data_IF_618131835542
#
_entry.id   IF_618131835542
#
_cell.length_a   1.000
_cell.length_b   1.000
_cell.length_c   1.000
_cell.angle_alpha   90.00
_cell.angle_beta   90.00
_cell.angle_gamma   90.00
#
_symmetry.space_group_name_H-M   'P 1'
#
loop_
_entity.id
_entity.type
_entity.pdbx_description
1 polymer ?
#
# COMPACT_ATOMS: atom_id res chain seq x y z
N UNK A 1 48.19 19.77 -0.14
CA UNK A 1 47.43 19.89 0.86
C UNK A 1 46.22 19.67 -0.32
N UNK A 2 46.22 20.04 -1.43
CA UNK A 2 45.23 19.83 -2.23
C UNK A 2 44.41 17.97 -2.78
N UNK A 3 45.64 17.12 -2.54
CA UNK A 3 44.89 15.77 -2.92
C UNK A 3 44.38 14.90 -1.90
N UNK A 4 43.91 15.21 -0.43
CA UNK A 4 43.16 14.84 0.14
C UNK A 4 41.85 15.03 0.26
N UNK A 5 41.81 15.88 0.04
CA UNK A 5 40.21 16.87 -0.01
C UNK A 5 38.83 16.18 -1.63
N UNK A 6 39.96 15.87 -2.39
CA UNK A 6 39.17 14.76 -3.95
C UNK A 6 38.98 13.43 -2.99
N UNK A 7 39.71 13.14 -2.48
CA UNK A 7 39.70 11.72 -2.36
C UNK A 7 38.78 11.11 -1.03
N UNK A 8 38.62 12.25 -0.11
CA UNK A 8 37.41 12.13 1.01
C UNK A 8 36.35 12.20 0.00
N UNK A 9 36.09 12.74 -1.03
CA UNK A 9 34.54 13.48 -1.89
C UNK A 9 34.17 12.03 -2.70
N UNK A 10 35.45 11.44 -3.22
CA UNK A 10 35.15 10.68 -4.25
C UNK A 10 35.02 9.11 -2.98
N UNK A 11 35.35 9.25 -1.74
CA UNK A 11 35.15 7.71 -1.01
C UNK A 11 33.49 8.26 -0.59
N UNK A 12 32.98 9.34 -0.41
CA UNK A 12 31.73 9.70 0.13
C UNK A 12 30.75 9.68 -1.40
N UNK A 13 30.83 9.69 -2.10
CA UNK A 13 29.84 8.88 -3.18
C UNK A 13 29.38 7.32 -3.80
N UNK A 14 30.85 6.92 -3.60
CA UNK A 14 31.20 5.43 -3.62
C UNK A 14 30.38 4.55 -2.39
N UNK A 15 30.27 5.38 -1.04
CA UNK A 15 29.43 4.71 -0.26
C UNK A 15 27.43 4.94 -0.13
N UNK A 16 27.71 5.57 -1.21
CA UNK A 16 26.10 5.64 -1.57
C UNK A 16 24.91 4.61 -2.67
N UNK A 17 26.54 4.37 -3.82
CA UNK A 17 26.43 2.96 -4.30
C UNK A 17 26.23 1.66 -3.91
N UNK A 18 27.55 1.68 -3.11
CA UNK A 18 27.59 0.60 -1.92
C UNK A 18 25.82 -0.40 -1.34
N UNK A 19 25.31 0.93 -1.03
CA UNK A 19 24.02 0.33 -0.62
C UNK A 19 23.26 -0.03 -1.22
N UNK A 20 23.17 -0.69 -2.60
CA UNK A 20 22.43 -1.14 -3.91
C UNK A 20 22.63 -2.73 -3.46
N UNK A 21 23.05 -2.97 -2.98
CA UNK A 21 24.67 -4.01 -3.40
C UNK A 21 24.12 -5.16 -1.86
N UNK A 22 23.68 -4.81 -0.56
CA UNK A 22 23.74 -5.42 0.65
C UNK A 22 21.92 -5.96 0.94
N UNK A 23 21.12 -5.57 0.11
CA UNK A 23 19.52 -5.98 0.42
C UNK A 23 19.63 -7.74 -0.24
N UNK A 24 19.29 -7.96 0.43
CA UNK A 24 18.99 -9.85 -0.39
C UNK A 24 17.49 -9.37 -1.07
N UNK A 25 17.32 -9.63 -2.39
CA UNK A 25 16.39 -9.20 -3.54
C UNK A 25 15.36 -9.37 -2.62
N UNK A 26 14.90 -7.86 -2.78
CA UNK A 26 13.94 -7.12 -2.21
C UNK A 26 12.77 -7.58 -3.66
N UNK A 27 11.39 -8.80 -3.09
CA UNK A 27 10.09 -9.25 -4.26
C UNK A 27 10.05 -7.73 -4.86
N UNK A 28 9.88 -8.56 -5.77
CA UNK A 28 9.49 -7.21 -7.27
C UNK A 28 7.94 -6.50 -6.43
N UNK A 29 7.28 -7.46 -5.56
CA UNK A 29 5.75 -7.10 -5.18
C UNK A 29 6.30 -5.81 -4.22
N UNK A 30 7.22 -5.78 -3.29
CA UNK A 30 7.49 -4.85 -2.31
C UNK A 30 7.56 -4.00 -3.01
N UNK A 31 8.56 -3.59 -3.80
CA UNK A 31 9.12 -2.80 -4.35
C UNK A 31 8.03 -2.11 -5.43
N UNK A 32 6.71 -2.62 -6.69
CA UNK A 32 5.88 -2.14 -6.65
C UNK A 32 4.68 -1.91 -5.77
N UNK A 33 4.48 -2.14 -4.24
CA UNK A 33 4.18 -1.42 -3.57
C UNK A 33 4.46 -0.03 -2.96
N UNK A 34 5.56 0.27 -2.90
CA UNK A 34 6.18 1.05 -2.32
C UNK A 34 6.00 2.38 -3.31
N UNK A 35 5.06 2.32 -4.44
CA UNK A 35 4.62 3.66 -4.80
C UNK A 35 3.38 3.99 -4.55
N UNK A 36 3.05 3.40 -3.58
CA UNK A 36 1.63 3.74 -3.14
C UNK A 36 2.18 4.62 -1.64
N UNK A 37 1.34 5.78 -1.53
CA UNK A 37 0.78 6.14 -0.87
C UNK A 37 0.81 5.55 0.68
N UNK A 38 2.04 5.71 2.06
CA UNK A 38 1.42 5.32 3.52
C UNK A 38 2.00 3.71 3.24
N UNK A 39 2.43 3.18 1.67
CA UNK A 39 3.28 1.86 2.10
C UNK A 39 4.58 2.01 1.75
N UNK A 40 5.42 2.55 2.93
CA UNK A 40 7.33 2.23 3.06
C UNK A 40 7.49 0.68 2.87
N UNK A 41 8.65 1.14 2.96
CA UNK A 41 9.88 -0.76 2.97
C UNK A 41 9.19 -1.10 3.60
N UNK A 42 9.22 -1.17 5.12
CA UNK A 42 8.83 -2.03 6.48
C UNK A 42 7.19 -2.08 5.99
N UNK A 43 6.22 -1.47 5.70
CA UNK A 43 4.81 -1.61 5.50
C UNK A 43 4.43 -2.83 4.13
N UNK A 44 5.29 -2.54 3.17
CA UNK A 44 5.31 -3.47 2.01
C UNK A 44 5.71 -4.47 2.23
N UNK A 45 6.69 -4.84 2.80
CA UNK A 45 7.27 -5.81 3.23
C UNK A 45 6.70 -6.91 4.32
N UNK A 46 6.69 -6.28 5.35
CA UNK A 46 5.07 -6.61 6.31
C UNK A 46 3.97 -7.14 5.77
N UNK A 47 3.15 -6.30 4.73
CA UNK A 47 2.28 -6.69 4.21
C UNK A 47 2.07 -7.71 3.67
N UNK A 48 3.01 -8.33 2.36
CA UNK A 48 3.69 -9.18 2.06
C UNK A 48 4.23 -10.61 2.84
N UNK A 49 4.77 -10.55 3.36
CA UNK A 49 4.99 -11.64 4.77
C UNK A 49 3.87 -11.94 5.49
N UNK A 50 3.40 -11.11 5.62
CA UNK A 50 1.72 -11.52 6.31
C UNK A 50 0.67 -12.33 5.46
N UNK A 51 0.56 -11.62 4.17
CA UNK A 51 -0.23 -12.16 3.13
C UNK A 51 0.18 -13.20 2.21
N UNK A 52 1.42 -13.53 1.80
CA UNK A 52 2.15 -14.75 1.25
C UNK A 52 1.85 -14.10 0.13
N UNK A 53 1.36 -15.40 -1.14
CA UNK A 53 1.25 -14.79 -2.69
C UNK A 53 0.04 -14.60 -2.85
N UNK A 54 0.13 -13.61 -3.06
CA UNK A 54 -1.48 -12.83 -3.59
C UNK A 54 -1.85 -12.87 -5.10
N UNK A 55 -1.50 -14.21 -5.44
CA UNK A 55 -1.80 -14.45 -6.68
C UNK A 55 -2.64 -15.64 -6.49
N UNK A 56 -3.47 -15.86 -5.16
CA UNK A 56 -4.40 -17.04 -4.86
C UNK A 56 -6.04 -16.55 -4.65
N UNK A 57 -5.77 -15.02 -4.98
CA UNK A 57 -6.87 -14.60 -4.65
C UNK A 57 -7.24 -13.70 -5.90
N UNK A 58 -8.43 -14.62 -6.15
CA UNK A 58 -8.93 -14.30 -8.04
C UNK A 58 -9.56 -12.71 -8.10
N UNK A 59 -9.64 -12.37 -7.19
CA UNK A 59 -10.16 -11.05 -7.04
C UNK A 59 -10.02 -10.26 -6.14
N UNK A 60 -10.54 -8.45 -5.81
CA UNK A 60 -10.03 -8.09 -4.88
C UNK A 60 -10.87 -8.26 -3.38
N UNK A 61 -12.17 -8.88 -4.04
CA UNK A 61 -13.22 -8.85 -2.83
C UNK A 61 -12.83 -10.04 -1.89
N UNK A 62 -11.98 -11.25 -2.33
CA UNK A 62 -11.88 -12.27 -1.80
C UNK A 62 -10.49 -11.89 -0.50
N UNK A 63 -9.49 -11.25 -1.51
CA UNK A 63 -8.67 -10.23 -0.72
C UNK A 63 -9.15 -9.66 0.50
N UNK A 64 -10.20 -8.61 0.64
CA UNK A 64 -10.56 -7.92 1.05
C UNK A 64 -11.42 -8.83 2.50
N UNK A 65 -12.19 -9.95 2.17
CA UNK A 65 -12.80 -10.69 3.25
C UNK A 65 -11.86 -11.54 4.10
N UNK A 66 -10.08 -11.66 3.21
CA UNK A 66 -9.31 -12.68 4.17
C UNK A 66 -8.97 -11.63 5.25
N UNK A 67 -9.07 -10.42 4.83
CA UNK A 67 -8.13 -9.15 5.31
C UNK A 67 -9.48 -8.95 6.95
N UNK A 68 -10.81 -9.91 6.71
CA UNK A 68 -12.09 -9.08 7.48
C UNK A 68 -12.50 -7.26 7.72
N UNK A 69 -12.41 -6.94 6.40
CA UNK A 69 -11.89 -5.53 5.65
C UNK A 69 -13.55 -5.74 5.11
N UNK A 70 -14.51 -6.42 5.13
CA UNK A 70 -15.98 -6.89 4.97
C UNK A 70 -16.81 -6.42 5.90
N UNK A 71 -18.18 -5.43 5.58
CA UNK A 71 -19.32 -5.51 6.40
C UNK A 71 -19.65 -6.87 6.88
N UNK A 72 -19.75 -7.15 8.07
CA UNK A 72 -20.84 -8.42 8.78
C UNK A 72 -22.19 -7.92 8.61
N UNK A 73 -22.56 -8.72 7.56
CA UNK A 73 -24.08 -8.85 7.14
C UNK A 73 -25.13 -9.87 7.79
N UNK A 74 -25.74 -9.58 8.49
CA UNK A 74 -27.36 -10.54 9.33
C UNK A 74 -28.33 -9.87 8.75
N UNK A 75 -28.53 -10.21 7.75
CA UNK A 75 -29.84 -11.00 6.63
C UNK A 75 -30.87 -12.04 7.12
N UNK A 76 -31.84 -11.85 7.61
CA UNK A 76 -33.22 -12.30 8.02
C UNK A 76 -34.05 -11.68 6.75
N UNK A 77 -34.62 -12.88 6.09
CA UNK A 77 -35.71 -13.14 5.31
C UNK A 77 -35.31 -11.37 3.89
N UNK A 78 -36.57 -10.94 4.15
CA UNK A 78 -36.32 -9.02 3.27
C UNK A 78 -36.06 -8.02 3.95
N UNK A 79 -35.19 -8.32 5.14
CA UNK A 79 -34.47 -6.89 6.06
C UNK A 79 -32.47 -7.33 5.87
N UNK A 80 -32.09 -6.32 5.31
CA UNK A 80 -30.50 -6.56 5.02
C UNK A 80 -29.89 -5.78 5.99
N UNK A 81 -29.39 -5.84 7.18
CA UNK A 81 -28.80 -5.30 8.57
C UNK A 81 -27.33 -5.66 7.88
N UNK A 82 -26.32 -3.92 7.63
CA UNK A 82 -25.37 -4.22 7.93
C UNK A 82 -25.07 -3.79 8.96
N UNK A 83 -23.41 -4.52 9.52
CA UNK A 83 -23.47 -4.58 10.76
C UNK A 83 -21.56 -3.77 10.54
N UNK A 84 -21.14 -3.87 11.68
CA UNK A 84 -19.34 -3.06 11.67
C UNK A 84 -18.74 -4.32 10.45
N UNK A 85 -17.29 -4.14 10.46
CA UNK A 85 -16.28 -5.22 9.60
C UNK A 85 -16.57 -6.63 10.44
N UNK A 86 -16.44 -7.51 9.65
CA UNK A 86 -16.72 -8.87 10.42
C UNK A 86 -15.40 -9.18 10.89
N UNK A 87 -13.94 -8.01 10.81
CA UNK A 87 -12.84 -8.56 11.79
C UNK A 87 -12.06 -9.76 11.76
N UNK A 88 -12.77 -10.73 11.14
CA UNK A 88 -12.29 -11.81 10.61
C UNK A 88 -10.78 -11.77 9.74
N UNK A 89 -9.92 -13.13 10.25
CA UNK A 89 -8.87 -13.23 9.52
C UNK A 89 -7.51 -12.88 9.93
N UNK A 90 -6.50 -11.87 9.00
CA UNK A 90 -5.10 -11.31 9.59
C UNK A 90 -5.44 -10.15 9.75
N UNK A 91 -5.02 -10.15 11.54
CA UNK A 91 -5.24 -8.97 12.02
C UNK A 91 -3.93 -8.21 11.79
N UNK A 92 -3.14 -8.38 11.71
CA UNK A 92 -1.55 -7.96 11.52
C UNK A 92 -2.02 -7.10 10.69
N UNK A 93 -1.86 -7.63 9.29
CA UNK A 93 -2.41 -7.16 7.87
C UNK A 93 -2.96 -6.08 8.08
N UNK A 94 -4.44 -6.58 8.43
CA UNK A 94 -5.58 -5.19 8.73
C UNK A 94 -5.23 -4.06 9.08
N UNK A 95 -4.24 -3.96 10.50
CA UNK A 95 -4.15 -3.19 11.02
C UNK A 95 -2.89 -2.21 10.61
N UNK A 96 -1.92 -2.85 9.52
CA UNK A 96 -1.28 -2.63 9.14
C UNK A 96 -1.85 -1.24 8.13
N UNK A 97 -2.56 -2.13 7.03
CA UNK A 97 -3.62 -1.17 6.09
C UNK A 97 -4.44 -0.05 6.47
N UNK A 98 -5.23 -0.06 7.77
CA UNK A 98 -5.50 1.35 8.43
C UNK A 98 -4.48 2.08 8.62
N UNK A 99 -3.61 1.71 9.55
CA UNK A 99 -2.07 2.70 9.95
C UNK A 99 -1.89 3.78 7.53
N UNK A 100 -1.86 2.49 7.18
CA UNK A 100 -1.89 3.03 5.74
C UNK A 100 -2.74 3.98 5.23
N UNK A 101 -3.97 3.90 5.68
CA UNK A 101 -5.21 4.58 5.04
C UNK A 101 -5.44 5.91 5.74
N UNK A 102 -4.73 6.20 6.93
CA UNK A 102 -4.82 7.56 7.49
C UNK A 102 -3.33 8.49 6.75
N UNK A 103 -2.99 8.52 5.73
CA UNK A 103 -2.42 9.29 5.15
C UNK A 103 -3.31 9.88 4.23
N UNK A 104 -4.06 8.82 3.66
CA UNK A 104 -5.36 9.35 2.80
C UNK A 104 -6.33 10.69 3.44
N UNK A 105 -6.49 10.99 4.67
CA UNK A 105 -6.64 11.95 4.95
C UNK A 105 -6.63 13.24 4.45
N UNK A 106 -4.99 13.79 3.67
CA UNK A 106 -4.27 15.04 3.09
C UNK A 106 -4.82 14.54 2.00
N UNK A 107 -4.56 16.06 1.45
CA UNK A 107 -4.66 16.02 -0.21
C UNK A 107 -3.88 15.29 -0.71
N UNK A 108 -4.18 14.51 -2.06
CA UNK A 108 -3.15 14.06 -2.80
C UNK A 108 -2.29 14.93 -3.47
N UNK A 109 -0.84 14.20 -3.03
CA UNK A 109 0.49 14.75 -3.09
C UNK A 109 1.20 13.66 -3.29
N UNK A 110 2.24 13.66 -4.33
CA UNK A 110 3.36 13.18 -4.64
C UNK A 110 4.66 13.73 -4.18
N UNK A 111 5.35 13.26 -3.36
CA UNK A 111 6.78 13.83 -2.48
C UNK A 111 7.60 13.15 -3.64
N UNK A 112 8.98 14.35 -2.98
CA UNK A 112 9.92 13.86 -3.69
C UNK A 112 10.31 11.91 -3.82
N UNK A 113 10.56 11.93 -2.35
CA UNK A 113 10.57 10.51 -1.76
C UNK A 113 9.46 9.21 -2.44
N UNK A 114 8.60 9.92 -2.78
CA UNK A 114 7.58 8.94 -3.30
C UNK A 114 7.69 8.83 -4.74
N UNK A 115 8.20 9.82 -5.40
CA UNK A 115 8.77 9.95 -6.70
C UNK A 115 9.94 9.56 -7.13
N UNK A 116 10.59 9.28 -6.14
CA UNK A 116 11.73 8.60 -6.50
C UNK A 116 11.59 7.05 -6.13
N UNK A 117 10.78 6.52 -5.65
CA UNK A 117 9.96 4.96 -5.61
C UNK A 117 9.52 4.63 -6.91
N UNK A 118 8.85 5.68 -7.51
CA UNK A 118 8.15 5.54 -8.81
C UNK A 118 8.75 5.60 -9.70
N UNK A 119 9.62 5.66 -10.26
CA UNK A 119 10.54 6.28 -11.09
C UNK A 119 11.36 4.54 -11.55
N UNK A 120 11.21 3.52 -10.86
CA UNK A 120 11.62 2.26 -11.57
C UNK A 120 10.20 1.50 -11.90
N UNK A 121 9.30 2.08 -11.35
CA UNK A 121 8.47 1.06 -11.97
C UNK A 121 7.47 1.31 -13.30
N UNK A 122 7.16 0.36 -13.86
CA UNK A 122 6.18 0.74 -14.98
C UNK A 122 4.98 1.52 -14.94
N UNK A 123 4.71 2.12 -15.95
CA UNK A 123 3.62 2.94 -16.41
C UNK A 123 2.46 2.69 -15.90
N UNK A 124 1.85 1.38 -15.90
CA UNK A 124 0.41 0.84 -15.50
C UNK A 124 0.74 1.04 -13.70
N UNK A 125 1.82 0.47 -13.17
CA UNK A 125 1.69 0.82 -11.79
C UNK A 125 1.69 1.99 -11.12
N UNK A 126 1.98 2.93 -11.44
CA UNK A 126 2.60 4.01 -11.80
C UNK A 126 0.90 4.77 -11.30
N UNK A 127 0.23 5.12 -12.62
CA UNK A 127 -1.25 4.66 -13.22
C UNK A 127 -1.77 4.69 -11.86
N UNK A 128 -1.96 3.42 -11.18
CA UNK A 128 -2.90 2.74 -10.45
C UNK A 128 -2.30 3.36 -8.79
N UNK A 129 -1.16 3.51 -8.90
CA UNK A 129 -0.26 4.30 -7.69
C UNK A 129 -1.26 5.90 -7.13
N UNK A 130 -1.40 6.33 -8.67
CA UNK A 130 -1.80 8.00 -8.91
C UNK A 130 -3.93 7.54 -8.27
N UNK A 131 -4.09 6.90 -9.39
CA UNK A 131 -5.67 6.44 -8.98
C UNK A 131 -6.06 5.76 -7.55
N UNK A 132 -4.86 5.61 -6.89
CA UNK A 132 -5.24 5.26 -5.33
C UNK A 132 -4.66 6.34 -4.70
N UNK A 133 -4.40 7.29 -4.74
CA UNK A 133 -3.93 8.39 -4.05
C UNK A 133 -5.39 9.27 -4.30
N UNK A 134 -6.04 10.11 -5.87
CA UNK A 134 -6.92 10.55 -5.66
C UNK A 134 -8.35 10.14 -5.32
N UNK A 135 -8.78 9.00 -5.72
CA UNK A 135 -9.99 8.10 -5.17
C UNK A 135 -10.11 8.13 -3.90
N UNK A 136 -9.12 7.71 -3.00
CA UNK A 136 -9.36 7.19 -1.53
C UNK A 136 -9.58 8.82 -1.06
N UNK A 137 -8.18 9.43 -1.24
CA UNK A 137 -8.16 11.05 -0.80
C UNK A 137 -9.27 11.43 -0.94
N UNK A 138 -10.51 11.69 -2.46
CA UNK A 138 -11.72 11.99 -2.31
C UNK A 138 -12.67 11.62 -1.31
N UNK A 139 -12.73 10.41 -1.27
CA UNK A 139 -13.60 9.49 -0.87
C UNK A 139 -13.51 9.75 0.84
N UNK A 140 -12.12 9.66 1.46
CA UNK A 140 -11.85 9.98 2.53
C UNK A 140 -12.76 11.41 3.25
N UNK A 141 -12.82 12.46 2.23
CA UNK A 141 -13.21 13.84 2.63
C UNK A 141 -14.64 13.89 2.55
N UNK A 142 -15.27 12.72 1.22
CA UNK A 142 -16.72 12.61 1.24
C UNK A 142 -17.10 12.53 2.49
N UNK A 143 -16.93 11.26 3.38
CA UNK A 143 -17.07 10.27 4.10
C UNK A 143 -17.08 11.16 5.88
N UNK A 144 -16.04 12.10 5.50
CA UNK A 144 -15.82 12.78 6.63
C UNK A 144 -17.13 13.79 6.87
N UNK A 145 -17.13 14.55 5.83
CA UNK A 145 -18.43 15.30 5.68
C UNK A 145 -20.03 14.69 5.73
N UNK A 146 -19.69 13.87 6.07
CA UNK A 146 -21.45 13.54 6.28
C UNK A 146 -21.14 13.05 7.95
N UNK A 147 -20.29 13.27 8.63
CA UNK A 147 -19.98 13.36 10.00
C UNK A 147 -19.84 11.79 10.48
N UNK A 148 -19.15 11.18 9.80
CA UNK A 148 -18.64 9.66 9.79
C UNK A 148 -17.44 9.59 11.07
N UNK A 149 -17.24 9.04 12.11
CA UNK A 149 -16.23 9.09 12.83
C UNK A 149 -15.06 8.40 11.97
N UNK A 150 -14.04 8.99 12.45
CA UNK A 150 -12.53 9.20 11.79
C UNK A 150 -12.26 7.85 11.39
N UNK A 151 -12.22 6.97 12.25
CA UNK A 151 -11.80 5.06 12.50
C UNK A 151 -12.64 4.49 11.26
N UNK A 152 -14.23 4.77 11.31
CA UNK A 152 -14.97 3.99 10.56
C UNK A 152 -14.82 4.41 9.10
N UNK A 153 -14.29 6.16 8.61
CA UNK A 153 -13.91 6.29 7.82
C UNK A 153 -12.58 5.86 6.95
N UNK A 154 -11.43 5.82 8.04
CA UNK A 154 -10.24 5.47 7.89
C UNK A 154 -10.46 3.47 7.29
N UNK A 155 -11.18 3.07 7.94
CA UNK A 155 -11.57 1.69 7.59
C UNK A 155 -12.36 1.48 6.09
N UNK A 156 -12.68 1.93 6.01
CA UNK A 156 -13.50 1.93 4.40
C UNK A 156 -12.54 2.29 3.06
N UNK A 157 -11.45 3.31 3.48
CA UNK A 157 -10.33 3.70 3.05
C UNK A 157 -9.07 2.30 2.55
N UNK A 158 -9.03 1.92 3.75
CA UNK A 158 -8.21 0.43 3.60
C UNK A 158 -8.87 -0.41 2.93
N UNK A 159 -9.89 -0.85 3.18
CA UNK A 159 -10.80 -1.97 2.59
C UNK A 159 -10.70 -1.34 1.10
N UNK A 160 -10.62 0.18 0.13
CA UNK A 160 -11.08 0.43 -1.12
C UNK A 160 -9.05 0.51 -1.43
N UNK A 161 -8.11 0.75 -0.42
CA UNK A 161 -6.59 0.23 -0.35
C UNK A 161 -6.25 -0.81 -1.18
N UNK A 162 -7.24 -2.10 -0.61
CA UNK A 162 -7.04 -3.04 -0.32
C UNK A 162 -7.39 -3.78 -1.98
N UNK A 163 -8.09 -3.13 -2.75
CA UNK A 163 -8.41 -3.25 -3.68
C UNK A 163 -7.70 -2.48 -4.83
N UNK A 164 -6.58 -1.59 -4.92
CA UNK A 164 -5.21 -1.06 -5.43
C UNK A 164 -4.17 -1.55 -5.26
N UNK A 165 -4.07 -2.26 -3.67
CA UNK A 165 -2.86 -3.21 -3.63
C UNK A 165 -3.31 -4.62 -4.42
N UNK A 166 -3.88 -5.07 -4.78
CA UNK A 166 -4.44 -6.37 -5.66
C UNK A 166 -4.08 -6.12 -6.89
N UNK A 167 -4.24 -4.66 -7.46
CA UNK A 167 -4.63 -4.43 -8.84
C UNK A 167 -3.36 -4.04 -9.25
N UNK A 168 -2.25 -3.63 -8.15
CA UNK A 168 -0.42 -3.28 -8.44
C UNK A 168 0.41 -4.87 -8.62
N UNK A 169 -0.12 -5.33 -8.06
CA UNK A 169 0.46 -7.14 -8.06
C UNK A 169 0.11 -7.67 -9.13
N UNK A 170 -1.35 -7.61 -9.95
CA UNK A 170 -1.41 -7.87 -11.38
C UNK A 170 -0.59 -7.54 -12.45
N UNK A 171 0.43 -6.43 -11.90
CA UNK A 171 0.95 -5.90 -12.70
C UNK A 171 2.47 -6.06 -12.97
N UNK A 172 2.63 -6.53 -11.65
CA UNK A 172 4.31 -7.57 -11.35
C UNK A 172 4.17 -8.18 -12.13
N UNK A 173 5.85 -8.80 -13.19
CA UNK A 173 6.04 -10.07 -13.75
C UNK A 173 6.03 -10.61 -12.84
N UNK A 174 5.76 -12.14 -12.63
CA UNK A 174 5.92 -13.28 -11.75
C UNK A 174 7.35 -14.02 -12.63
N UNK A 175 8.67 -13.57 -10.94
CA UNK A 175 9.48 -13.86 -11.57
C UNK A 175 9.27 -15.66 -10.96
N UNK A 176 9.51 -16.13 -12.22
CA UNK A 176 9.58 -17.72 -12.40
C UNK A 176 10.98 -17.85 -10.83
N UNK A 177 10.56 -18.63 -10.26
CA UNK A 177 11.71 -19.24 -9.16
C UNK A 177 11.92 -19.97 -9.82
#
# INVERSE_FOLDING_TARGET
MAGKEEEESRNRCDGMTACRHGFGMVSPVVVALQTMRGMALVNAATLIAELGDLSRFANPRQLMAYLGLVPSEHSSGTSVKRGGLTKAGNSAARRLLIEAAWCYRFPPRVSRELLLRQESQPRPIREIAWKAQLRPCGRYRKLARTGKPANVVTAAIARELTGFIWAVTRHVPVTAG
#
